data_IF_362433307429
#
_entry.id   IF_362433307429
#
_cell.length_a   1.000
_cell.length_b   1.000
_cell.length_c   1.000
_cell.angle_alpha   90.00
_cell.angle_beta   90.00
_cell.angle_gamma   90.00
#
_symmetry.space_group_name_H-M   'P 1'
#
loop_
_entity.id
_entity.type
_entity.pdbx_description
1 polymer ?
#
# COMPACT_ATOMS: atom_id res chain seq x y z
N UNK A 1 21.56 25.39 12.22
CA UNK A 1 20.42 25.85 12.64
C UNK A 1 21.38 26.06 13.79
N UNK A 2 21.12 27.48 14.26
CA UNK A 2 21.85 28.33 15.09
C UNK A 2 21.06 28.20 16.80
N UNK A 3 21.81 28.39 17.66
CA UNK A 3 21.74 28.20 19.06
C UNK A 3 20.46 29.44 19.18
N UNK A 4 20.15 30.20 18.64
CA UNK A 4 19.02 31.46 18.79
C UNK A 4 17.81 30.58 18.39
N UNK A 5 17.65 29.74 17.42
CA UNK A 5 16.83 29.39 16.54
C UNK A 5 16.18 28.16 17.27
N UNK A 6 17.06 27.73 18.08
CA UNK A 6 16.53 26.51 18.87
C UNK A 6 15.94 27.22 20.07
N UNK A 7 16.48 27.79 20.71
CA UNK A 7 16.04 28.88 21.81
C UNK A 7 14.94 29.58 21.75
N UNK A 8 14.21 30.18 20.25
CA UNK A 8 13.02 30.32 19.53
C UNK A 8 12.44 29.31 19.92
N UNK A 9 12.31 28.03 19.39
CA UNK A 9 11.31 27.06 18.90
C UNK A 9 10.89 26.43 20.29
N UNK A 10 12.10 26.40 21.56
CA UNK A 10 11.44 26.26 22.89
C UNK A 10 11.11 26.92 23.79
N UNK A 11 10.53 28.29 23.60
CA UNK A 11 11.03 29.74 24.35
C UNK A 11 9.84 29.33 25.45
N UNK A 12 8.44 28.22 24.86
CA UNK A 12 7.37 27.35 25.82
C UNK A 12 7.81 27.18 26.78
N UNK A 13 9.27 26.44 26.74
CA UNK A 13 9.39 25.58 27.94
C UNK A 13 10.26 26.29 28.98
N UNK A 14 10.44 27.64 28.44
CA UNK A 14 11.55 28.56 29.68
C UNK A 14 10.39 28.95 30.94
N UNK A 15 9.44 28.95 31.02
CA UNK A 15 8.27 28.94 32.08
C UNK A 15 8.34 27.80 33.14
N UNK A 16 8.43 26.53 32.12
CA UNK A 16 8.07 24.88 32.93
C UNK A 16 9.54 25.31 33.68
N UNK A 17 10.63 25.43 33.07
CA UNK A 17 12.63 25.42 33.55
C UNK A 17 12.42 26.28 34.62
N UNK A 18 11.52 27.77 34.33
CA UNK A 18 11.85 28.57 35.57
C UNK A 18 10.74 28.20 37.12
N UNK A 19 9.97 27.32 36.50
CA UNK A 19 8.44 26.93 37.68
C UNK A 19 9.37 25.25 38.41
N UNK A 20 10.33 24.61 37.76
CA UNK A 20 10.72 23.46 38.23
C UNK A 20 11.73 23.92 39.64
N UNK A 21 11.91 22.45 40.54
CA UNK A 21 12.45 22.42 41.35
C UNK A 21 13.91 22.81 41.33
N UNK A 22 14.76 23.13 41.78
CA UNK A 22 16.39 23.55 41.66
C UNK A 22 17.65 22.19 41.59
N UNK A 23 16.54 21.02 41.83
CA UNK A 23 17.64 19.66 41.41
C UNK A 23 17.09 19.33 40.47
N UNK A 24 16.12 19.67 39.74
CA UNK A 24 15.10 18.96 38.48
C UNK A 24 15.58 20.28 37.49
N UNK A 25 15.73 21.59 38.05
CA UNK A 25 16.03 22.56 37.24
C UNK A 25 18.04 22.09 36.78
N UNK A 26 18.74 22.06 37.49
CA UNK A 26 19.76 21.25 37.63
C UNK A 26 20.05 20.18 36.82
N UNK A 27 19.15 18.70 36.64
CA UNK A 27 19.10 17.82 35.86
C UNK A 27 18.65 18.15 34.71
N UNK A 28 17.42 18.80 34.13
CA UNK A 28 17.44 19.71 32.77
C UNK A 28 18.72 20.67 32.17
N UNK A 29 18.94 21.12 32.92
CA UNK A 29 19.98 21.79 32.17
C UNK A 29 21.43 21.11 31.90
N UNK A 30 21.91 20.45 32.71
CA UNK A 30 23.11 19.33 32.70
C UNK A 30 22.69 18.15 31.31
N UNK A 31 21.09 18.02 30.98
CA UNK A 31 20.89 17.14 29.80
C UNK A 31 20.97 17.81 28.56
N UNK A 32 20.62 19.06 28.41
CA UNK A 32 20.45 20.21 27.57
C UNK A 32 21.96 20.04 27.33
N UNK A 33 22.75 20.34 28.17
CA UNK A 33 24.44 20.66 27.54
C UNK A 33 25.46 19.25 26.96
N UNK A 34 24.20 18.09 27.25
CA UNK A 34 24.79 16.52 26.37
C UNK A 34 25.00 16.69 24.75
N UNK A 35 25.82 16.19 24.57
CA UNK A 35 26.11 15.89 23.08
C UNK A 35 24.80 15.38 22.89
N UNK A 36 24.47 15.66 21.33
CA UNK A 36 23.04 14.91 21.01
C UNK A 36 23.04 13.38 20.65
N UNK A 37 24.38 12.99 20.63
CA UNK A 37 24.67 11.40 20.70
C UNK A 37 24.30 11.07 21.63
N UNK A 38 24.42 11.69 23.19
CA UNK A 38 23.65 11.05 24.33
C UNK A 38 22.49 10.63 24.41
N UNK A 39 21.63 11.24 23.59
CA UNK A 39 19.65 11.71 23.69
C UNK A 39 19.54 10.48 22.68
N UNK A 40 20.32 9.91 21.83
CA UNK A 40 19.95 9.32 20.65
C UNK A 40 21.43 7.92 20.82
N UNK A 41 20.95 6.92 21.47
CA UNK A 41 21.98 6.19 21.47
C UNK A 41 21.87 5.32 19.99
N UNK A 42 22.91 4.88 19.52
CA UNK A 42 23.53 4.31 18.34
C UNK A 42 23.00 2.74 18.67
N UNK A 43 22.33 2.24 17.85
CA UNK A 43 22.42 0.75 17.98
C UNK A 43 22.74 -0.14 16.78
N UNK A 44 22.66 -1.19 16.54
CA UNK A 44 22.82 -2.18 14.95
C UNK A 44 21.51 -1.96 14.19
N UNK A 45 20.68 -1.37 14.47
CA UNK A 45 19.21 -1.14 13.89
C UNK A 45 19.10 0.39 12.94
N UNK A 46 19.14 0.09 12.26
CA UNK A 46 18.99 1.71 11.05
C UNK A 46 17.61 2.30 11.30
N UNK A 47 16.89 1.77 12.11
CA UNK A 47 15.44 2.90 12.42
C UNK A 47 15.85 4.28 12.57
N UNK A 48 15.08 5.46 12.76
CA UNK A 48 15.37 6.92 13.18
C UNK A 48 14.93 6.87 14.75
N UNK A 49 15.75 6.51 15.34
CA UNK A 49 15.57 6.98 16.48
C UNK A 49 14.80 8.02 16.83
N UNK A 50 14.62 8.81 16.28
CA UNK A 50 13.91 10.49 16.70
C UNK A 50 12.93 10.15 16.71
N UNK A 51 12.22 9.55 15.51
CA UNK A 51 10.87 9.35 15.10
C UNK A 51 10.19 8.14 16.14
N UNK A 52 11.18 7.74 16.28
CA UNK A 52 10.26 6.10 17.14
C UNK A 52 10.16 6.68 18.55
N UNK A 53 10.81 7.79 19.10
CA UNK A 53 11.13 8.60 20.81
C UNK A 53 10.05 9.55 20.03
N UNK A 54 9.60 10.05 19.19
CA UNK A 54 8.68 10.96 19.03
C UNK A 54 7.21 10.51 18.98
N UNK A 55 7.02 9.07 18.33
CA UNK A 55 5.82 8.01 18.26
C UNK A 55 5.81 7.68 19.61
N UNK A 56 6.31 7.33 20.57
CA UNK A 56 6.63 6.78 21.64
C UNK A 56 5.76 7.66 23.03
N UNK A 57 6.49 9.05 22.65
CA UNK A 57 5.71 10.15 23.68
C UNK A 57 4.98 11.19 23.47
N UNK A 58 4.19 10.88 21.81
CA UNK A 58 2.68 11.16 21.57
C UNK A 58 1.82 10.99 22.50
N UNK A 59 0.74 11.39 22.35
CA UNK A 59 -0.66 11.22 22.76
C UNK A 59 -1.27 10.11 22.05
N UNK A 60 -0.70 9.27 20.86
CA UNK A 60 -1.16 8.37 20.36
C UNK A 60 -2.80 8.32 19.66
N UNK A 61 -3.10 9.73 19.38
CA UNK A 61 -4.30 9.16 18.31
C UNK A 61 -5.05 8.60 17.80
N UNK A 62 -3.75 8.17 16.81
CA UNK A 62 -3.23 6.26 15.80
C UNK A 62 -4.25 5.71 16.44
N UNK A 63 -4.59 5.35 17.79
CA UNK A 63 -4.47 4.07 18.21
C UNK A 63 -6.25 3.87 17.84
N UNK A 64 -6.55 4.99 18.61
CA UNK A 64 -7.91 4.54 18.07
C UNK A 64 -8.81 4.56 16.79
N UNK A 65 -7.95 4.50 15.83
CA UNK A 65 -8.37 4.29 14.27
C UNK A 65 -7.22 3.12 13.64
N UNK A 66 -6.53 2.26 14.97
CA UNK A 66 -5.67 1.08 13.79
C UNK A 66 -6.49 -0.12 13.92
N UNK A 67 -6.83 -0.55 12.38
CA UNK A 67 -7.76 -1.59 12.37
C UNK A 67 -7.11 -3.10 13.14
N UNK A 68 -5.81 -3.11 13.35
CA UNK A 68 -5.52 -4.47 13.38
C UNK A 68 -5.50 -4.02 15.97
N UNK A 69 -5.10 -2.93 16.03
CA UNK A 69 -5.53 -2.94 17.24
C UNK A 69 -7.18 -3.19 17.73
N UNK A 70 -7.97 -2.71 16.90
CA UNK A 70 -9.14 -2.80 17.13
C UNK A 70 -9.82 -4.41 17.43
N UNK A 71 -8.86 -4.61 16.03
CA UNK A 71 -9.03 -6.36 15.73
C UNK A 71 -8.84 -7.14 16.80
N UNK A 72 -7.61 -6.77 17.11
CA UNK A 72 -7.11 -7.18 18.60
C UNK A 72 -7.25 -7.50 19.78
N UNK A 73 -8.00 -6.32 20.13
CA UNK A 73 -7.74 -5.64 21.78
C UNK A 73 -6.68 -6.08 22.24
N UNK A 74 -5.43 -6.40 21.51
CA UNK A 74 -4.10 -6.20 22.39
C UNK A 74 -3.52 -4.81 21.95
N UNK A 75 -2.89 -4.32 22.69
CA UNK A 75 -2.20 -2.76 22.99
C UNK A 75 -1.12 -3.20 22.42
N UNK A 76 -0.22 -4.38 22.73
CA UNK A 76 0.88 -4.33 22.03
C UNK A 76 1.20 -4.46 20.75
N UNK A 77 -0.15 -4.48 19.83
CA UNK A 77 -0.59 -4.44 18.40
C UNK A 77 -0.75 -2.56 18.35
N UNK A 78 -0.44 -1.56 19.18
CA UNK A 78 -0.97 -0.64 18.49
C UNK A 78 0.46 0.12 18.15
N UNK A 79 -0.17 1.21 17.42
CA UNK A 79 1.80 1.81 16.71
C UNK A 79 2.66 2.43 17.13
N UNK A 80 1.80 3.00 18.43
CA UNK A 80 2.82 3.43 19.38
C UNK A 80 3.57 2.64 20.21
N UNK A 81 3.14 1.31 20.38
CA UNK A 81 3.79 0.08 20.96
C UNK A 81 4.52 -0.15 20.32
N UNK A 82 4.41 -0.74 18.89
CA UNK A 82 5.18 -1.07 17.70
C UNK A 82 6.30 -0.44 17.68
N UNK A 83 6.69 1.16 17.87
CA UNK A 83 7.13 2.26 17.61
C UNK A 83 8.32 1.79 19.23
N UNK A 84 7.75 1.92 20.04
CA UNK A 84 8.52 0.92 21.35
C UNK A 84 9.18 -0.12 21.02
N UNK A 85 8.57 -1.10 20.79
CA UNK A 85 9.24 -2.49 20.44
C UNK A 85 11.03 -2.02 19.82
N UNK A 86 10.45 -1.46 18.38
CA UNK A 86 11.48 -0.65 17.64
C UNK A 86 12.50 -0.09 18.10
N UNK A 87 11.78 0.90 19.20
CA UNK A 87 12.99 1.60 19.96
C UNK A 87 14.45 0.54 20.54
N UNK A 88 13.26 -0.41 21.42
CA UNK A 88 14.08 -1.25 22.23
C UNK A 88 15.43 -2.09 21.35
N UNK A 89 14.69 -2.66 20.42
CA UNK A 89 15.57 -3.31 19.18
C UNK A 89 16.67 -2.31 18.84
N UNK A 90 16.32 -1.29 18.35
CA UNK A 90 17.45 -0.66 17.99
C UNK A 90 18.12 0.17 18.64
N UNK A 91 18.54 0.06 20.17
CA UNK A 91 18.96 0.77 21.01
C UNK A 91 19.70 -0.93 21.83
N UNK A 92 19.42 -1.83 21.43
CA UNK A 92 20.23 -3.78 21.53
C UNK A 92 19.50 -3.48 23.43
N UNK A 93 18.33 -2.75 23.63
CA UNK A 93 17.35 -3.45 24.54
C UNK A 93 16.95 -4.54 24.94
N UNK A 94 16.47 -5.51 23.81
CA UNK A 94 15.79 -6.51 23.65
C UNK A 94 16.69 -6.78 22.08
N UNK A 95 17.28 -8.08 23.15
CA UNK A 95 18.18 -8.69 21.47
C UNK A 95 16.97 -9.91 21.09
N UNK A 96 16.67 -9.47 19.87
CA UNK A 96 15.58 -10.44 18.93
C UNK A 96 16.38 -11.55 18.57
N UNK A 97 17.34 -12.10 19.10
CA UNK A 97 18.19 -13.64 18.77
C UNK A 97 17.63 -14.64 19.63
N UNK A 98 17.33 -13.81 21.11
CA UNK A 98 17.03 -14.87 21.99
C UNK A 98 15.49 -15.03 21.91
N UNK A 99 15.30 -16.59 21.68
CA UNK A 99 14.29 -17.18 21.74
C UNK A 99 13.06 -16.69 22.60
N UNK A 100 13.19 -16.18 23.58
CA UNK A 100 12.10 -15.66 24.65
C UNK A 100 11.29 -14.37 24.19
N UNK A 101 12.20 -13.55 22.79
CA UNK A 101 11.70 -11.87 22.54
C UNK A 101 10.93 -12.77 21.01
N UNK A 102 11.08 -13.64 20.57
CA UNK A 102 10.30 -14.15 19.77
C UNK A 102 9.16 -13.27 19.33
N UNK A 103 8.59 -12.89 20.10
CA UNK A 103 6.66 -12.33 19.63
C UNK A 103 6.96 -11.16 19.87
N UNK A 104 8.22 -10.38 20.22
CA UNK A 104 8.65 -8.81 19.90
C UNK A 104 8.78 -8.93 18.40
N UNK A 105 9.70 -9.89 17.75
CA UNK A 105 10.10 -9.68 16.54
C UNK A 105 8.41 -10.12 15.29
N UNK A 106 7.61 -10.96 15.89
CA UNK A 106 6.75 -11.51 15.08
C UNK A 106 5.87 -9.96 14.94
N UNK A 107 5.08 -9.27 16.45
CA UNK A 107 4.78 -8.00 16.34
C UNK A 107 5.42 -7.13 15.16
N UNK A 108 6.01 -6.87 14.97
CA UNK A 108 6.45 -6.25 13.47
C UNK A 108 6.25 -6.66 12.28
N UNK A 109 5.53 -7.74 11.92
CA UNK A 109 4.80 -7.99 11.34
C UNK A 109 3.63 -8.45 11.20
N UNK A 110 2.74 -8.07 12.26
CA UNK A 110 1.76 -7.70 12.33
C UNK A 110 1.04 -6.81 12.15
N UNK A 111 0.81 -5.92 11.34
CA UNK A 111 0.29 -4.96 10.34
C UNK A 111 -0.31 -5.13 8.69
N UNK A 112 -1.39 -3.99 8.68
CA UNK A 112 -1.90 -4.10 7.14
C UNK A 112 -1.10 -2.91 6.80
N UNK A 113 -0.56 -2.47 6.99
CA UNK A 113 0.25 -1.72 6.32
C UNK A 113 -0.28 -0.17 5.37
N UNK A 114 -2.04 -0.35 6.25
CA UNK A 114 -2.72 0.90 5.62
C UNK A 114 -2.70 2.44 5.62
N UNK A 115 -2.16 2.55 6.63
CA UNK A 115 -1.41 4.12 6.92
C UNK A 115 -2.10 4.97 7.65
N UNK A 116 -3.59 4.21 8.38
CA UNK A 116 -4.14 5.16 8.80
C UNK A 116 -3.75 5.96 10.35
N UNK A 117 -2.79 5.11 10.50
CA UNK A 117 -1.70 6.32 11.69
C UNK A 117 -1.35 7.07 11.07
N UNK A 118 -0.99 7.44 9.86
CA UNK A 118 -0.25 8.27 9.63
C UNK A 118 -0.93 9.52 9.39
N UNK A 119 -2.57 9.47 9.19
CA UNK A 119 -3.18 10.24 8.50
C UNK A 119 -3.84 10.87 10.43
N UNK A 120 -3.78 10.19 11.24
CA UNK A 120 -3.81 11.01 12.79
C UNK A 120 -2.47 11.05 13.29
N UNK A 121 -1.41 10.84 12.53
CA UNK A 121 -0.43 11.71 13.71
C UNK A 121 0.01 13.04 13.23
N UNK A 122 0.32 14.07 14.36
CA UNK A 122 0.87 15.19 14.73
C UNK A 122 1.83 15.30 13.80
N UNK A 123 2.54 14.50 13.57
CA UNK A 123 4.15 14.45 13.16
C UNK A 123 4.36 14.41 11.69
N UNK A 124 3.18 13.45 10.95
CA UNK A 124 3.08 13.63 9.53
C UNK A 124 4.28 12.42 9.66
N UNK A 125 4.06 11.54 10.37
CA UNK A 125 5.29 10.29 9.35
C UNK A 125 4.85 9.06 9.50
N UNK A 126 4.84 8.24 9.10
CA UNK A 126 4.83 6.80 8.75
C UNK A 126 5.42 5.98 9.85
N UNK A 127 4.46 5.29 10.61
CA UNK A 127 5.00 3.70 11.28
C UNK A 127 5.42 3.15 10.67
N UNK A 128 4.39 2.70 9.55
CA UNK A 128 4.66 1.88 8.38
C UNK A 128 6.53 1.23 8.01
N UNK A 129 6.28 3.18 7.45
CA UNK A 129 8.11 3.20 6.96
C UNK A 129 8.86 2.62 8.02
N UNK A 130 8.76 3.24 9.64
CA UNK A 130 9.61 2.88 10.60
C UNK A 130 9.70 1.30 10.72
N UNK A 131 8.41 0.52 10.69
CA UNK A 131 8.13 -0.59 10.58
C UNK A 131 8.94 -1.76 9.76
N UNK A 132 8.92 -1.28 8.69
CA UNK A 132 9.75 -1.48 7.39
C UNK A 132 11.59 -1.65 7.25
N UNK A 133 11.79 -0.35 8.29
CA UNK A 133 13.13 -0.76 8.35
C UNK A 133 13.48 -1.11 9.44
N UNK A 134 12.94 -1.75 10.72
CA UNK A 134 13.16 -2.83 11.37
C UNK A 134 13.34 -4.00 10.98
N UNK A 135 12.06 -4.33 10.22
CA UNK A 135 12.30 -5.53 9.23
C UNK A 135 13.02 -6.18 8.52
N UNK A 136 14.01 -4.69 7.37
CA UNK A 136 15.39 -4.92 7.57
C UNK A 136 16.22 -5.45 8.06
N UNK A 137 16.34 -4.55 9.22
CA UNK A 137 17.46 -5.08 10.03
C UNK A 137 17.44 -6.69 10.39
N UNK A 138 16.36 -6.99 10.52
CA UNK A 138 15.96 -8.26 10.71
C UNK A 138 15.93 -9.24 10.22
N UNK A 139 15.60 -8.95 9.15
CA UNK A 139 16.03 -9.88 7.68
C UNK A 139 17.43 -9.88 7.40
N UNK A 140 18.08 -9.21 7.31
CA UNK A 140 19.96 -9.11 7.27
C UNK A 140 20.21 -9.63 8.62
N UNK A 141 19.80 -9.85 9.28
CA UNK A 141 20.40 -10.74 10.79
C UNK A 141 19.49 -12.18 10.86
N UNK A 142 18.76 -12.33 9.65
CA UNK A 142 18.15 -14.12 9.18
C UNK A 142 17.13 -14.29 10.33
N UNK A 143 16.54 -13.20 10.96
CA UNK A 143 15.64 -13.33 11.55
C UNK A 143 13.82 -13.35 11.12
N UNK A 144 14.03 -13.34 10.29
CA UNK A 144 12.51 -13.45 9.31
C UNK A 144 11.80 -14.39 10.11
N UNK A 145 10.25 -14.38 10.16
CA UNK A 145 9.51 -15.64 10.62
C UNK A 145 9.30 -16.40 9.76
N UNK A 146 8.98 -17.63 10.29
CA UNK A 146 8.98 -18.48 9.06
C UNK A 146 7.76 -18.50 8.44
N UNK A 147 6.24 -18.29 8.55
CA UNK A 147 5.02 -17.73 7.88
C UNK A 147 5.78 -16.78 6.76
N UNK A 148 6.61 -15.49 6.80
CA UNK A 148 7.05 -15.04 5.67
C UNK A 148 8.03 -15.69 4.54
N UNK A 149 8.71 -16.59 5.46
CA UNK A 149 9.59 -17.04 4.57
C UNK A 149 9.32 -18.65 3.39
N UNK A 150 7.63 -18.97 3.73
CA UNK A 150 7.19 -19.63 3.27
C UNK A 150 6.40 -18.99 1.94
N UNK A 151 6.01 -17.24 2.40
CA UNK A 151 5.53 -16.80 1.22
C UNK A 151 6.46 -16.03 0.32
N UNK A 152 7.81 -15.98 0.95
CA UNK A 152 8.99 -15.66 -0.38
C UNK A 152 8.94 -16.58 -0.91
N UNK A 153 9.58 -18.18 -0.58
CA UNK A 153 9.54 -18.89 -1.34
C UNK A 153 8.71 -19.80 -2.50
N UNK A 154 7.21 -19.73 -2.04
CA UNK A 154 5.91 -19.61 -2.89
C UNK A 154 6.44 -18.82 -3.67
N UNK A 155 6.56 -17.48 -4.32
CA UNK A 155 7.10 -16.14 -5.02
C UNK A 155 8.12 -16.36 -6.22
N UNK A 156 8.80 -16.99 -5.55
CA UNK A 156 10.49 -17.66 -6.26
C UNK A 156 9.97 -19.11 -6.82
N UNK A 157 8.81 -20.02 -6.19
CA UNK A 157 8.95 -20.92 -7.30
C UNK A 157 7.63 -20.90 -7.89
N UNK A 158 6.92 -19.90 -7.90
CA UNK A 158 5.62 -19.86 -8.82
C UNK A 158 5.16 -18.82 -9.04
N UNK A 159 6.23 -17.65 -9.25
CA UNK A 159 5.36 -15.98 -9.50
C UNK A 159 4.61 -15.36 -8.84
N UNK A 160 3.98 -16.31 -7.66
CA UNK A 160 2.84 -15.74 -7.45
C UNK A 160 2.27 -16.56 -5.79
N UNK A 161 1.21 -15.70 -5.14
CA UNK A 161 1.60 -16.20 -3.94
C UNK A 161 0.07 -16.80 -3.77
N UNK A 162 -0.41 -17.10 -4.67
CA UNK A 162 -1.85 -18.40 -4.76
C UNK A 162 -1.40 -19.88 -5.43
N UNK A 163 -2.10 -20.69 -4.95
CA UNK A 163 -2.33 -22.00 -5.45
C UNK A 163 -3.06 -22.55 -6.37
N UNK A 164 -3.79 -21.56 -7.28
CA UNK A 164 -4.46 -22.37 -8.22
C UNK A 164 -4.38 -22.37 -9.69
N UNK A 165 -4.37 -23.14 -10.31
CA UNK A 165 -4.25 -23.28 -11.31
C UNK A 165 -5.40 -22.86 -12.56
N UNK A 166 -4.89 -21.07 -12.55
CA UNK A 166 -5.06 -19.68 -13.48
C UNK A 166 -5.85 -19.84 -14.33
N UNK A 167 -5.12 -20.24 -15.61
CA UNK A 167 -5.23 -20.79 -16.95
C UNK A 167 -6.41 -21.27 -17.35
N UNK A 168 -6.50 -22.35 -16.53
CA UNK A 168 -7.65 -23.56 -16.85
C UNK A 168 -8.87 -22.90 -16.54
N UNK A 169 -9.17 -22.29 -15.28
CA UNK A 169 -10.45 -20.97 -15.11
C UNK A 169 -10.65 -20.04 -16.52
N UNK A 170 -9.57 -19.48 -16.76
CA UNK A 170 -9.66 -18.19 -17.55
C UNK A 170 -10.13 -18.88 -18.81
N UNK A 171 -9.43 -20.19 -19.46
CA UNK A 171 -10.02 -20.69 -20.97
C UNK A 171 -11.30 -21.36 -20.63
N UNK A 172 -11.86 -21.41 -19.30
CA UNK A 172 -13.61 -22.23 -19.16
C UNK A 172 -14.42 -21.18 -19.17
N UNK A 173 -13.75 -20.27 -18.87
CA UNK A 173 -14.75 -18.82 -19.40
C UNK A 173 -14.17 -18.51 -20.30
N UNK A 174 -13.80 -18.62 -21.30
CA UNK A 174 -13.52 -17.97 -22.48
C UNK A 174 -12.58 -16.72 -22.59
N UNK A 175 -11.61 -16.08 -21.99
CA UNK A 175 -10.78 -15.46 -21.66
C UNK A 175 -9.37 -15.35 -21.50
N UNK A 176 -9.41 -14.53 -23.04
CA UNK A 176 -7.68 -15.23 -23.43
C UNK A 176 -6.57 -14.25 -23.17
N UNK A 177 -5.20 -14.53 -23.01
CA UNK A 177 -4.28 -13.49 -23.34
C UNK A 177 -4.56 -12.69 -24.85
N UNK A 178 -4.06 -11.17 -24.60
CA UNK A 178 -4.14 -10.22 -25.62
C UNK A 178 -2.53 -9.96 -26.29
N UNK A 179 -2.23 -10.64 -27.10
CA UNK A 179 -0.87 -10.18 -27.20
C UNK A 179 -0.92 -9.06 -27.64
N UNK A 180 0.71 -8.50 -27.63
CA UNK A 180 1.26 -6.98 -28.38
C UNK A 180 1.66 -7.37 -29.55
N UNK A 181 1.37 -6.62 -30.28
CA UNK A 181 1.98 -5.82 -31.40
C UNK A 181 3.33 -5.01 -31.52
N UNK A 182 3.42 -4.63 -30.28
CA UNK A 182 4.62 -3.41 -29.71
C UNK A 182 4.41 -2.13 -29.84
N UNK A 183 3.23 -2.08 -29.96
CA UNK A 183 2.57 -0.22 -30.17
C UNK A 183 1.24 -0.38 -29.59
N UNK A 184 1.08 -0.71 -28.26
CA UNK A 184 -0.49 -0.96 -27.73
C UNK A 184 -0.57 0.70 -27.19
N UNK A 185 -1.58 0.97 -27.22
CA UNK A 185 -2.19 2.49 -26.06
C UNK A 185 -1.95 1.68 -24.78
N UNK A 186 -2.43 1.00 -24.39
CA UNK A 186 -2.27 0.45 -22.80
C UNK A 186 -2.15 -0.81 -23.25
N UNK A 187 -1.44 -1.13 -21.70
CA UNK A 187 -1.50 -2.11 -20.99
C UNK A 187 -2.15 -2.43 -19.66
N UNK A 188 -2.76 -4.13 -19.86
CA UNK A 188 -3.81 -4.11 -18.64
C UNK A 188 -2.44 -4.87 -17.56
N UNK A 189 -2.34 -4.58 -17.10
CA UNK A 189 -1.28 -5.46 -16.34
C UNK A 189 -2.50 -5.99 -15.39
N UNK A 190 -2.58 -7.15 -15.19
CA UNK A 190 -3.47 -8.16 -14.40
C UNK A 190 -2.83 -8.76 -13.21
N UNK A 191 -2.98 -8.28 -12.40
CA UNK A 191 -2.11 -8.75 -10.60
C UNK A 191 -2.91 -10.30 -10.26
N UNK A 192 -1.87 -11.06 -9.44
CA UNK A 192 -2.27 -12.26 -9.00
C UNK A 192 -2.90 -12.60 -8.21
N UNK A 193 -3.83 -11.24 -7.42
CA UNK A 193 -5.19 -11.30 -6.70
C UNK A 193 -6.41 -11.37 -7.56
N UNK A 194 -6.07 -10.40 -8.55
CA UNK A 194 -7.31 -10.25 -9.98
C UNK A 194 -7.44 -11.43 -10.91
N UNK A 195 -6.50 -12.41 -10.63
CA UNK A 195 -6.82 -13.67 -11.30
C UNK A 195 -7.64 -14.83 -10.37
N UNK A 196 -7.90 -14.41 -9.54
CA UNK A 196 -9.06 -15.11 -8.71
C UNK A 196 -10.27 -14.71 -9.19
N UNK A 197 -10.73 -13.54 -10.05
CA UNK A 197 -11.99 -12.82 -9.96
C UNK A 197 -12.19 -12.06 -11.71
N UNK A 198 -11.96 -13.64 -12.22
CA UNK A 198 -12.19 -13.36 -13.75
C UNK A 198 -13.41 -12.47 -14.58
N UNK A 199 -14.18 -12.69 -13.62
CA UNK A 199 -15.71 -11.58 -14.60
C UNK A 199 -14.92 -10.22 -14.19
N UNK A 200 -14.07 -9.89 -13.08
CA UNK A 200 -13.41 -8.57 -13.19
C UNK A 200 -12.75 -8.01 -14.20
N UNK A 201 -11.80 -9.32 -14.56
CA UNK A 201 -10.66 -9.45 -16.01
C UNK A 201 -11.65 -8.84 -17.26
N UNK A 202 -12.71 -9.60 -17.47
CA UNK A 202 -13.74 -9.56 -18.22
C UNK A 202 -14.10 -8.48 -18.60
N UNK A 203 -14.62 -8.00 -17.68
CA UNK A 203 -15.13 -6.66 -17.43
C UNK A 203 -14.13 -5.58 -18.51
N UNK A 204 -13.39 -5.85 -17.34
CA UNK A 204 -12.16 -4.74 -17.65
C UNK A 204 -11.94 -5.05 -19.40
N UNK A 205 -11.43 -6.20 -19.81
CA UNK A 205 -11.56 -6.39 -21.41
C UNK A 205 -12.34 -6.25 -22.07
N UNK A 206 -14.00 -6.24 -21.55
CA UNK A 206 -14.98 -5.40 -22.60
C UNK A 206 -14.78 -3.72 -22.72
N UNK A 207 -14.99 -3.42 -21.57
CA UNK A 207 -14.35 -1.99 -21.35
C UNK A 207 -13.44 -1.06 -22.39
N UNK A 208 -12.43 -1.94 -22.20
CA UNK A 208 -10.91 -1.21 -23.29
C UNK A 208 -11.25 -1.00 -24.81
N UNK A 209 -12.39 -2.75 -25.01
CA UNK A 209 -12.51 -3.46 -26.48
C UNK A 209 -13.27 -1.91 -27.09
N UNK A 210 -14.56 -1.64 -26.02
CA UNK A 210 -15.91 -0.91 -26.09
C UNK A 210 -15.24 0.62 -26.45
N UNK A 211 -14.52 1.09 -25.37
CA UNK A 211 -13.94 2.26 -25.72
C UNK A 211 -13.09 2.64 -27.14
N UNK A 212 -12.02 1.79 -27.81
CA UNK A 212 -11.96 1.47 -29.18
C UNK A 212 -10.03 1.57 -28.99
N UNK A 213 -10.21 1.30 -27.77
CA UNK A 213 -8.35 1.19 -27.03
C UNK A 213 -8.09 0.01 -27.44
N UNK A 214 -6.80 -0.03 -28.39
CA UNK A 214 -5.41 -0.60 -28.40
C UNK A 214 -5.03 -1.10 -27.49
N UNK A 215 -4.68 -2.76 -26.87
CA UNK A 215 -4.48 -2.94 -25.54
C UNK A 215 -3.93 -4.67 -26.07
N UNK A 216 -2.77 -4.81 -24.88
CA UNK A 216 -2.62 -6.12 -24.75
C UNK A 216 -2.19 -6.45 -23.12
N UNK A 217 -2.18 -7.75 -23.06
CA UNK A 217 -2.19 -8.18 -21.07
C UNK A 217 -1.25 -9.26 -20.95
N UNK A 218 -0.99 -9.27 -19.77
CA UNK A 218 -0.26 -10.59 -19.31
C UNK A 218 -1.04 -11.66 -18.30
N UNK A 219 -2.05 -12.19 -19.10
CA UNK A 219 -2.59 -13.19 -18.35
C UNK A 219 -1.60 -14.25 -18.65
N UNK A 220 -0.96 -14.86 -19.81
CA UNK A 220 -0.33 -16.07 -19.74
C UNK A 220 0.79 -15.83 -18.50
N UNK A 221 1.64 -15.04 -18.15
CA UNK A 221 2.27 -14.78 -16.99
C UNK A 221 1.95 -14.78 -15.93
N UNK A 222 2.78 -15.46 -15.24
CA UNK A 222 2.40 -15.86 -13.75
C UNK A 222 3.87 -14.54 -12.69
N UNK A 223 3.31 -13.54 -13.10
CA UNK A 223 4.32 -12.28 -12.29
C UNK A 223 3.41 -11.48 -11.54
N UNK A 224 4.30 -11.95 -10.15
CA UNK A 224 3.55 -10.86 -9.21
C UNK A 224 4.12 -9.71 -9.31
N UNK A 225 3.23 -8.63 -8.98
CA UNK A 225 4.22 -7.09 -8.87
C UNK A 225 5.18 -7.17 -7.76
N UNK A 226 5.15 -8.42 -6.86
CA UNK A 226 6.49 -8.11 -5.92
C UNK A 226 5.79 -7.14 -4.43
N UNK A 227 4.71 -6.97 -4.63
CA UNK A 227 3.81 -6.10 -3.40
C UNK A 227 3.77 -7.00 -2.25
N UNK A 228 4.00 -8.18 -2.15
CA UNK A 228 4.13 -9.17 -0.54
C UNK A 228 5.12 -9.27 -0.38
N UNK A 229 6.38 -10.03 -1.39
CA UNK A 229 8.35 -9.63 -1.02
C UNK A 229 8.33 -8.19 -0.19
N UNK A 230 8.12 -6.97 -0.83
CA UNK A 230 8.51 -5.47 -0.79
C UNK A 230 7.63 -5.63 0.76
N UNK A 231 6.81 -6.25 0.70
CA UNK A 231 5.87 -5.93 2.99
C UNK A 231 6.99 -6.75 3.44
N UNK A 232 7.07 -7.88 3.22
CA UNK A 232 7.98 -8.78 3.90
C UNK A 232 9.52 -8.24 4.03
N UNK A 233 10.01 -7.38 3.38
CA UNK A 233 11.10 -6.76 2.92
C UNK A 233 12.17 -8.07 2.59
N UNK A 234 12.04 -8.47 1.65
CA UNK A 234 12.89 -9.29 0.73
C UNK A 234 13.47 -9.07 -0.82
N UNK A 235 14.20 -7.48 -0.68
CA UNK A 235 14.37 -7.15 -1.52
C UNK A 235 14.59 -8.31 -3.08
N UNK A 236 15.36 -9.15 -2.56
CA UNK A 236 16.26 -10.00 -4.00
C UNK A 236 14.88 -10.24 -4.76
N UNK A 237 14.09 -11.00 -4.45
CA UNK A 237 12.45 -11.24 -4.87
C UNK A 237 11.86 -10.34 -5.41
N UNK A 238 11.76 -9.16 -4.99
CA UNK A 238 11.21 -8.37 -5.58
C UNK A 238 11.92 -7.42 -6.51
N UNK A 239 12.65 -7.67 -6.73
CA UNK A 239 13.68 -6.97 -7.83
C UNK A 239 13.74 -8.32 -8.61
N UNK A 240 13.52 -9.06 -8.73
CA UNK A 240 13.68 -9.96 -10.10
C UNK A 240 12.07 -9.91 -10.25
N UNK A 241 11.11 -9.92 -9.93
CA UNK A 241 9.97 -9.56 -10.26
C UNK A 241 9.71 -8.33 -11.03
N UNK A 242 10.24 -7.35 -10.32
CA UNK A 242 10.10 -5.91 -10.94
C UNK A 242 10.63 -6.26 -12.43
N UNK A 243 11.71 -6.47 -12.71
CA UNK A 243 12.68 -6.80 -13.80
C UNK A 243 11.82 -7.71 -14.76
N UNK A 244 11.07 -8.45 -14.14
CA UNK A 244 10.14 -9.12 -15.24
C UNK A 244 8.93 -8.71 -15.81
N UNK A 245 8.41 -7.71 -14.61
CA UNK A 245 7.45 -6.68 -15.00
C UNK A 245 7.78 -5.75 -16.27
N UNK A 246 9.14 -4.83 -15.65
CA UNK A 246 9.38 -4.02 -16.86
C UNK A 246 9.53 -4.39 -18.47
N UNK A 247 10.00 -5.64 -18.22
CA UNK A 247 10.50 -6.00 -19.47
C UNK A 247 9.38 -5.97 -19.97
N UNK A 248 8.57 -6.87 -19.63
CA UNK A 248 6.55 -7.08 -20.16
C UNK A 248 5.78 -5.74 -20.51
N UNK A 249 6.10 -4.72 -19.57
CA UNK A 249 5.84 -3.41 -20.49
C UNK A 249 6.37 -2.80 -21.05
N UNK A 250 7.82 -2.77 -21.20
CA UNK A 250 8.47 -2.57 -22.66
C UNK A 250 8.20 -2.58 -23.54
N UNK A 251 7.74 -4.31 -24.05
CA UNK A 251 7.66 -5.24 -25.10
C UNK A 251 6.44 -4.63 -25.39
N UNK A 252 5.20 -4.34 -24.92
CA UNK A 252 3.93 -3.71 -25.30
C UNK A 252 4.17 -2.44 -25.55
N UNK A 253 5.22 -1.67 -25.69
CA UNK A 253 4.97 0.02 -26.10
C UNK A 253 4.11 0.76 -26.01
N UNK A 254 3.42 -0.01 -24.84
CA UNK A 254 2.07 1.08 -24.32
C UNK A 254 2.77 2.42 -23.76
N UNK A 255 2.10 3.38 -23.78
CA UNK A 255 2.07 4.70 -23.06
C UNK A 255 1.63 4.97 -21.60
N UNK A 256 0.28 3.81 -21.59
CA UNK A 256 -0.52 4.03 -20.26
C UNK A 256 -0.26 2.49 -19.83
N UNK A 257 0.26 2.42 -18.36
CA UNK A 257 -0.27 0.98 -17.84
C UNK A 257 -1.37 1.07 -17.13
N UNK A 258 -2.64 0.36 -17.18
CA UNK A 258 -3.24 -0.46 -16.04
C UNK A 258 -3.17 -1.08 -15.11
N UNK A 259 -3.95 -1.09 -14.03
CA UNK A 259 -4.04 -2.27 -13.47
C UNK A 259 -5.30 -1.78 -12.58
N UNK A 260 -5.90 -3.59 -11.86
CA UNK A 260 -7.26 -3.22 -11.16
C UNK A 260 -6.68 -3.45 -9.60
N UNK A 261 -5.46 -3.60 -9.06
CA UNK A 261 -5.13 -3.59 -8.17
C UNK A 261 -4.62 -2.08 -7.72
N UNK A 262 -4.73 -1.80 -6.61
CA UNK A 262 -3.88 -0.58 -6.15
C UNK A 262 -2.42 -0.89 -5.58
N UNK A 263 -2.47 -1.99 -4.80
CA UNK A 263 -1.19 -2.74 -4.13
C UNK A 263 -0.27 -3.06 -5.63
N UNK A 264 -0.74 -3.32 -6.80
CA UNK A 264 0.25 -3.55 -7.93
C UNK A 264 0.21 -2.10 -9.12
N UNK A 265 -0.34 -0.95 -8.53
CA UNK A 265 -0.03 0.07 -9.49
C UNK A 265 0.84 0.94 -8.05
N UNK A 266 0.87 0.65 -6.84
CA UNK A 266 1.57 1.19 -5.85
C UNK A 266 3.44 0.67 -6.01
N UNK A 267 3.05 -0.68 -6.18
CA UNK A 267 4.60 -1.35 -6.69
C UNK A 267 4.92 -0.98 -8.02
N UNK A 268 4.56 -0.66 -8.88
CA UNK A 268 4.90 -0.29 -10.04
C UNK A 268 5.38 1.18 -10.13
N UNK A 269 4.53 2.25 -9.56
CA UNK A 269 4.45 3.52 -9.25
C UNK A 269 5.50 4.10 -8.36
N UNK A 270 5.47 3.39 -7.95
CA UNK A 270 6.43 4.29 -6.24
C UNK A 270 7.00 3.70 -5.73
N UNK A 271 7.05 2.00 -5.94
CA UNK A 271 8.22 1.20 -4.54
C UNK A 271 9.14 0.83 -5.61
N UNK A 272 9.43 0.29 -7.19
CA UNK A 272 10.37 -0.22 -7.90
C UNK A 272 11.51 0.46 -8.08
N UNK A 273 11.55 2.33 -7.67
CA UNK A 273 12.02 3.34 -8.05
C UNK A 273 13.16 3.07 -6.76
N UNK A 274 12.71 2.51 -5.55
CA UNK A 274 13.36 2.09 -4.18
C UNK A 274 14.44 1.36 -5.24
N UNK A 275 14.29 0.16 -5.97
CA UNK A 275 15.51 -0.35 -6.73
C UNK A 275 16.11 -0.13 -7.48
N UNK A 276 16.34 0.84 -7.38
CA UNK A 276 17.23 1.72 -8.56
C UNK A 276 16.82 1.17 -9.64
N UNK A 277 16.31 0.65 -10.08
CA UNK A 277 15.61 -0.03 -11.53
C UNK A 277 14.79 1.41 -12.24
N UNK A 278 15.73 1.78 -13.38
CA UNK A 278 15.84 2.75 -13.75
C UNK A 278 15.68 2.58 -15.39
N UNK A 279 15.88 3.86 -16.34
CA UNK A 279 16.41 4.11 -17.39
C UNK A 279 17.95 4.50 -17.22
N UNK A 280 19.07 4.26 -18.27
CA UNK A 280 19.79 4.70 -18.14
C UNK A 280 20.16 5.91 -18.72
N UNK A 281 20.05 7.10 -18.17
CA UNK A 281 20.29 8.48 -19.27
C UNK A 281 21.56 8.65 -19.27
N UNK A 282 22.24 9.18 -19.95
CA UNK A 282 23.50 9.96 -20.09
C UNK A 282 23.18 11.42 -20.38
N UNK A 283 23.06 12.20 -18.95
CA UNK A 283 23.43 13.51 -18.77
C UNK A 283 24.78 14.45 -19.01
N UNK A 284 24.76 15.10 -20.09
CA UNK A 284 25.89 15.85 -20.41
C UNK A 284 26.20 16.45 -19.42
N UNK A 285 27.33 17.04 -18.64
CA UNK A 285 27.72 17.75 -17.30
C UNK A 285 27.66 19.28 -17.92
N UNK A 286 27.16 19.76 -17.73
CA UNK A 286 27.31 21.60 -18.02
C UNK A 286 27.95 22.00 -17.55
N UNK A 287 29.25 21.88 -17.94
CA UNK A 287 30.54 22.84 -17.15
C UNK A 287 30.12 24.29 -17.16
N UNK A 288 31.03 24.93 -16.07
CA UNK A 288 30.66 26.11 -15.64
C UNK A 288 32.06 27.10 -16.47
N UNK A 289 32.47 26.20 -17.31
CA UNK A 289 33.84 27.10 -18.18
C UNK A 289 33.72 26.25 -19.16
N UNK A 290 33.43 27.35 -20.41
CA UNK A 290 33.62 26.59 -21.91
C UNK A 290 35.14 26.30 -22.37
N UNK A 291 36.23 26.43 -21.80
CA UNK A 291 37.48 26.01 -21.84
C UNK A 291 37.97 24.24 -21.83
N UNK A 292 36.70 23.57 -21.00
CA UNK A 292 37.28 22.36 -20.12
C UNK A 292 36.26 21.68 -20.81
N UNK A 293 35.78 21.74 -21.64
CA UNK A 293 34.27 20.75 -22.07
C UNK A 293 34.94 19.55 -22.69
N UNK A 294 35.63 18.99 -22.16
CA UNK A 294 35.87 17.21 -21.54
C UNK A 294 34.57 16.78 -21.62
N UNK A 295 33.73 15.82 -22.93
CA UNK A 295 32.36 15.21 -22.66
C UNK A 295 32.34 14.37 -21.66
N UNK A 296 32.51 15.00 -20.02
CA UNK A 296 32.07 13.72 -19.57
C UNK A 296 30.67 13.36 -19.08
N UNK A 297 30.04 12.52 -19.66
CA UNK A 297 28.62 11.94 -19.89
C UNK A 297 28.87 11.22 -18.37
N UNK A 298 27.62 11.66 -17.45
CA UNK A 298 27.41 10.81 -16.15
C UNK A 298 26.47 10.17 -16.18
N UNK A 299 26.40 8.53 -16.54
CA UNK A 299 25.16 7.58 -16.75
C UNK A 299 24.35 8.09 -15.28
N UNK A 300 22.75 8.46 -15.33
CA UNK A 300 22.35 8.98 -14.38
C UNK A 300 21.10 7.53 -14.41
N UNK A 301 20.94 6.86 -13.24
CA UNK A 301 19.88 5.78 -13.83
C UNK A 301 18.63 7.54 -13.27
N UNK A 302 17.60 7.33 -14.18
CA UNK A 302 16.81 7.79 -13.84
C UNK A 302 15.64 6.79 -13.70
N UNK A 303 14.55 6.60 -12.61
CA UNK A 303 13.47 5.76 -12.16
C UNK A 303 12.52 5.64 -13.72
N UNK A 304 12.24 4.54 -14.37
CA UNK A 304 11.70 4.42 -15.64
C UNK A 304 10.71 5.15 -15.34
N UNK A 305 10.01 5.29 -14.53
CA UNK A 305 8.38 6.10 -14.36
C UNK A 305 8.43 7.55 -14.91
N UNK A 306 9.72 7.98 -14.51
CA UNK A 306 10.35 9.90 -15.03
C UNK A 306 10.04 9.91 -16.25
N UNK A 307 10.49 9.00 -17.36
CA UNK A 307 10.16 9.11 -18.60
C UNK A 307 9.53 7.86 -19.29
N UNK A 308 9.03 6.75 -18.62
CA UNK A 308 8.18 5.49 -19.07
C UNK A 308 6.89 5.82 -19.27
N UNK A 309 5.78 5.20 -19.15
CA UNK A 309 4.51 5.22 -19.41
C UNK A 309 3.56 5.79 -18.18
N UNK A 310 2.42 6.13 -18.25
CA UNK A 310 2.23 6.70 -16.97
C UNK A 310 1.09 5.51 -16.01
N UNK A 311 1.60 5.18 -15.13
CA UNK A 311 1.42 4.10 -14.62
C UNK A 311 -0.19 4.47 -13.79
N UNK A 312 -1.11 4.19 -13.86
CA UNK A 312 -2.83 4.72 -13.17
C UNK A 312 -3.13 3.23 -12.71
N UNK A 313 -4.31 3.20 -11.97
CA UNK A 313 -5.34 2.41 -11.71
C UNK A 313 -6.15 2.67 -12.66
N UNK A 314 -6.99 1.12 -13.19
CA UNK A 314 -8.10 1.24 -14.02
C UNK A 314 -9.27 2.14 -13.80
N UNK A 315 -9.56 2.54 -12.77
CA UNK A 315 -10.40 3.25 -12.31
C UNK A 315 -10.10 4.51 -12.73
N UNK A 316 -8.80 5.12 -12.56
CA UNK A 316 -8.71 6.51 -12.73
C UNK A 316 -8.84 6.43 -14.31
N UNK A 317 -8.62 4.93 -15.31
CA UNK A 317 -8.87 5.13 -16.53
C UNK A 317 -10.11 5.18 -17.19
N UNK A 318 -10.86 4.61 -16.39
CA UNK A 318 -12.32 4.34 -16.76
C UNK A 318 -12.93 5.89 -16.44
N UNK A 319 -12.65 6.26 -15.54
CA UNK A 319 -12.92 7.65 -15.46
C UNK A 319 -13.03 8.91 -16.71
N UNK A 320 -11.44 8.57 -17.25
CA UNK A 320 -11.00 9.46 -17.87
C UNK A 320 -11.70 8.97 -19.44
N UNK A 321 -12.41 7.58 -19.54
CA UNK A 321 -12.92 7.44 -20.43
C UNK A 321 -14.25 7.68 -20.40
N UNK A 322 -15.10 8.36 -19.48
CA UNK A 322 -16.40 8.68 -18.80
C UNK A 322 -16.54 9.93 -19.16
N UNK A 323 -15.69 10.53 -18.50
CA UNK A 323 -15.55 12.02 -19.11
C UNK A 323 -14.90 12.50 -20.33
N UNK A 324 -14.51 11.83 -20.88
CA UNK A 324 -14.11 12.14 -22.56
C UNK A 324 -15.33 11.33 -23.56
N UNK A 325 -16.41 10.83 -23.27
CA UNK A 325 -18.03 10.30 -23.54
C UNK A 325 -17.62 9.40 -24.22
N UNK A 326 -16.62 8.41 -23.94
CA UNK A 326 -16.56 7.24 -24.91
C UNK A 326 -16.87 5.97 -24.15
N UNK A 327 -17.34 6.06 -22.90
CA UNK A 327 -18.05 5.05 -22.19
C UNK A 327 -19.29 5.76 -22.00
N UNK A 328 -20.39 5.31 -22.00
CA UNK A 328 -21.74 5.44 -21.15
C UNK A 328 -22.58 4.69 -20.62
N UNK A 329 -23.41 4.97 -19.39
CA UNK A 329 -23.74 4.16 -18.88
C UNK A 329 -25.49 4.27 -18.94
N UNK A 330 -25.80 2.64 -18.90
CA UNK A 330 -27.88 2.70 -18.29
C UNK A 330 -27.45 3.09 -17.44
N UNK A 331 -29.07 2.54 -16.85
CA UNK A 331 -29.11 2.30 -15.39
C UNK A 331 -29.42 0.81 -15.35
N UNK A 332 -29.02 0.69 -13.70
CA UNK A 332 -28.51 -0.49 -13.62
C UNK A 332 -30.22 -0.96 -13.37
N UNK A 333 -29.67 -2.89 -12.88
CA UNK A 333 -31.51 -3.27 -12.55
C UNK A 333 -31.21 -2.90 -10.56
N UNK A 334 -32.54 -3.04 -10.60
CA UNK A 334 -32.95 -2.36 -9.09
C UNK A 334 -32.70 -3.17 -7.99
N UNK A 335 -31.88 -4.27 -8.15
CA UNK A 335 -31.29 -4.48 -6.72
C UNK A 335 -29.81 -3.79 -6.80
N UNK A 336 -29.86 -3.02 -7.82
CA UNK A 336 -28.03 -2.83 -7.99
C UNK A 336 -28.36 -1.22 -7.44
N UNK A 337 -29.49 -0.56 -7.34
CA UNK A 337 -29.39 1.07 -7.86
C UNK A 337 -29.07 1.59 -6.29
N UNK A 338 -28.71 1.02 -5.35
CA UNK A 338 -28.36 1.26 -3.95
C UNK A 338 -27.24 0.74 -4.11
N UNK A 339 -25.83 1.67 -3.50
CA UNK A 339 -24.41 0.80 -3.29
C UNK A 339 -23.69 1.56 -1.74
N UNK A 340 -23.00 1.30 -1.31
CA UNK A 340 -22.40 1.56 -0.34
C UNK A 340 -20.57 1.67 -0.69
N UNK A 341 -19.64 2.50 -0.56
CA UNK A 341 -17.91 2.71 -1.48
C UNK A 341 -17.31 1.91 -0.02
N UNK A 342 -16.63 1.02 0.02
CA UNK A 342 -15.25 0.75 0.42
C UNK A 342 -14.21 1.12 -0.31
N UNK A 343 -13.89 2.06 0.08
CA UNK A 343 -12.32 2.91 -0.40
C UNK A 343 -10.72 1.88 -0.37
N UNK A 344 -10.17 1.39 -1.10
CA UNK A 344 -9.15 0.59 -0.95
C UNK A 344 -8.05 1.32 -0.20
N UNK A 345 -7.78 1.08 0.93
CA UNK A 345 -6.53 1.69 1.37
C UNK A 345 -5.26 2.28 0.81
N UNK A 346 -4.64 1.65 0.15
CA UNK A 346 -3.75 2.29 -1.16
C UNK A 346 -4.04 3.03 -1.96
N UNK A 347 -5.47 3.03 -2.63
CA UNK A 347 -6.05 3.53 -3.82
C UNK A 347 -5.89 5.01 -3.04
N UNK A 348 -6.82 5.45 -2.32
CA UNK A 348 -7.08 6.23 -1.31
C UNK A 348 -5.82 7.16 -1.07
N UNK A 349 -4.82 5.95 -0.01
CA UNK A 349 -3.55 6.90 0.75
C UNK A 349 -2.21 6.88 0.03
N UNK A 350 -2.30 5.79 -0.81
CA UNK A 350 -0.62 5.73 -1.49
C UNK A 350 -0.95 6.23 -3.11
N UNK A 351 -2.21 6.20 -3.51
CA UNK A 351 -1.91 6.73 -4.56
C UNK A 351 -3.01 7.77 -5.03
N UNK A 352 -3.78 8.75 -3.60
CA UNK A 352 -4.58 9.66 -3.67
C UNK A 352 -5.85 9.97 -4.32
N UNK A 353 -6.46 8.89 -4.71
CA UNK A 353 -7.49 8.72 -5.30
C UNK A 353 -8.72 8.34 -4.88
N UNK A 354 -9.33 9.15 -4.31
CA UNK A 354 -10.53 9.50 -3.30
C UNK A 354 -11.72 9.70 -4.12
N UNK A 355 -11.73 9.93 -5.52
CA UNK A 355 -13.07 10.44 -6.31
C UNK A 355 -13.24 9.69 -7.56
N UNK A 356 -12.54 8.59 -7.99
CA UNK A 356 -12.65 8.09 -9.13
C UNK A 356 -13.81 7.17 -9.29
N UNK A 357 -13.90 6.75 -8.11
CA UNK A 357 -14.66 5.69 -7.90
C UNK A 357 -16.12 6.37 -8.18
N UNK A 358 -16.43 7.49 -6.98
CA UNK A 358 -17.47 8.28 -7.21
C UNK A 358 -17.98 8.87 -8.24
N UNK A 359 -16.82 9.44 -9.15
CA UNK A 359 -17.59 9.97 -10.32
C UNK A 359 -17.63 9.14 -11.15
N UNK A 360 -17.20 7.92 -11.60
CA UNK A 360 -18.09 6.53 -12.04
C UNK A 360 -19.47 6.13 -12.12
N UNK A 361 -19.42 5.86 -10.56
CA UNK A 361 -20.74 5.65 -10.16
C UNK A 361 -21.67 6.79 -10.23
N UNK A 362 -21.61 8.29 -9.98
CA UNK A 362 -22.43 9.09 -10.47
C UNK A 362 -23.00 9.09 -11.91
N UNK A 363 -22.18 8.83 -12.71
CA UNK A 363 -22.53 9.03 -14.13
C UNK A 363 -23.72 7.57 -14.60
N UNK A 364 -23.93 6.48 -13.64
CA UNK A 364 -25.16 5.89 -13.89
C UNK A 364 -26.38 6.31 -13.17
N UNK A 365 -27.60 6.35 -14.26
CA UNK A 365 -28.61 6.82 -14.09
C UNK A 365 -29.40 6.29 -12.83
N UNK A 366 -30.08 7.17 -11.74
CA UNK A 366 -30.73 6.85 -10.74
C UNK A 366 -29.83 5.59 -9.52
N UNK A 367 -28.58 6.00 -9.39
CA UNK A 367 -28.04 5.14 -8.65
C UNK A 367 -27.83 6.11 -7.17
N UNK A 368 -28.20 5.18 -6.60
CA UNK A 368 -27.90 5.74 -5.01
C UNK A 368 -26.75 5.35 -4.14
N UNK A 369 -25.96 6.35 -3.97
CA UNK A 369 -24.65 6.39 -3.14
C UNK A 369 -24.62 6.41 -2.02
N UNK A 370 -24.64 5.73 -0.89
CA UNK A 370 -24.20 6.00 0.48
C UNK A 370 -23.27 5.85 0.72
N UNK A 371 -22.48 6.71 1.41
CA UNK A 371 -21.27 6.78 1.88
C UNK A 371 -21.27 6.42 3.42
N UNK A 372 -20.04 5.17 4.34
CA UNK A 372 -19.61 5.12 5.36
C UNK A 372 -18.89 6.28 6.55
N UNK A 373 -19.20 6.06 7.54
CA UNK A 373 -18.65 7.35 8.67
C UNK A 373 -17.43 6.95 7.89
N UNK A 374 -16.22 5.89 7.75
CA UNK A 374 -15.37 6.28 7.44
C UNK A 374 -15.00 5.90 6.15
N UNK A 375 -14.46 7.13 5.68
CA UNK A 375 -14.83 6.88 4.10
C UNK A 375 -13.36 7.87 3.51
N UNK A 376 -13.24 7.45 2.47
CA UNK A 376 -12.26 8.38 1.64
C UNK A 376 -11.03 7.84 2.12
N UNK A 377 -10.02 9.02 2.50
CA UNK A 377 -8.67 9.20 3.65
C UNK A 377 -8.30 8.17 5.23
N UNK A 378 -9.98 8.38 5.05
CA UNK A 378 -10.41 7.84 6.28
C UNK A 378 -11.21 6.02 6.72
N UNK A 379 -11.05 5.90 5.23
CA UNK A 379 -11.43 4.42 5.24
C UNK A 379 -10.67 3.33 6.30
N UNK A 380 -11.12 2.47 6.84
CA UNK A 380 -10.88 1.35 7.26
C UNK A 380 -10.44 0.10 6.69
N UNK A 381 -9.08 -0.58 6.79
CA UNK A 381 -9.33 -1.48 5.67
C UNK A 381 -10.13 -2.85 6.21
N UNK A 382 -9.32 -3.27 4.71
CA UNK A 382 -10.67 -4.99 4.90
C UNK A 382 -9.74 -5.76 5.53
N UNK A 383 -8.82 -5.69 6.01
CA UNK A 383 -8.00 -7.13 6.73
C UNK A 383 -7.32 -7.45 6.16
N UNK A 384 -6.72 -7.67 4.62
CA UNK A 384 -6.15 -8.51 3.83
C UNK A 384 -4.73 -7.82 3.26
N UNK A 385 -4.20 -6.83 3.60
CA UNK A 385 -3.05 -6.08 3.34
C UNK A 385 -2.18 -6.11 4.41
N UNK A 386 -0.81 -5.95 3.67
CA UNK A 386 0.70 -5.87 4.78
C UNK A 386 0.99 -7.29 4.94
N UNK A 387 1.29 -7.51 5.98
CA UNK A 387 1.48 -9.19 6.32
C UNK A 387 0.95 -9.38 7.38
N UNK A 388 -0.15 -8.91 8.26
CA UNK A 388 -1.07 -9.28 9.42
C UNK A 388 -2.00 -10.42 8.93
N UNK A 389 -2.51 -11.10 7.82
CA UNK A 389 -3.22 -12.03 7.25
C UNK A 389 -2.05 -13.40 7.13
N UNK A 390 -0.66 -13.21 7.06
CA UNK A 390 0.01 -14.48 7.02
C UNK A 390 0.54 -15.30 8.46
N UNK A 391 0.80 -13.19 9.45
CA UNK A 391 0.90 -13.46 10.75
C UNK A 391 -0.04 -13.84 11.82
N UNK A 392 -1.19 -14.04 11.37
CA UNK A 392 -2.39 -14.03 12.31
C UNK A 392 -3.83 -13.54 11.22
N UNK A 393 -4.03 -14.65 11.06
CA UNK A 393 -5.29 -14.82 9.85
C UNK A 393 -6.90 -14.21 11.08
N UNK A 394 -6.79 -14.68 12.44
CA UNK A 394 -7.77 -14.14 13.07
C UNK A 394 -7.86 -12.86 13.47
N UNK A 395 -6.82 -12.01 13.65
CA UNK A 395 -6.85 -10.32 13.76
C UNK A 395 -7.14 -9.95 11.98
N UNK A 396 -7.26 -10.89 10.91
CA UNK A 396 -7.02 -10.35 10.19
C UNK A 396 -8.52 -10.40 9.50
N UNK A 397 -9.04 -11.37 10.02
CA UNK A 397 -11.23 -11.79 9.86
C UNK A 397 -11.60 -10.55 10.59
N UNK A 398 -11.08 -10.77 11.99
CA UNK A 398 -11.79 -9.50 12.70
C UNK A 398 -11.62 -8.07 11.90
N UNK A 399 -10.51 -8.24 11.30
CA UNK A 399 -10.54 -6.26 11.13
C UNK A 399 -11.70 -6.39 10.22
N UNK A 400 -11.72 -7.16 9.19
CA UNK A 400 -12.37 -7.56 8.19
C UNK A 400 -13.77 -7.21 8.15
N UNK A 401 -14.62 -8.14 9.48
CA UNK A 401 -15.46 -7.87 10.25
C UNK A 401 -16.10 -6.81 11.03
N UNK A 402 -15.30 -6.19 11.35
CA UNK A 402 -15.08 -5.02 11.84
C UNK A 402 -16.07 -4.01 10.66
N UNK A 403 -15.14 -3.68 9.30
CA UNK A 403 -15.46 -2.98 8.20
C UNK A 403 -16.45 -3.39 8.02
N UNK A 404 -16.97 -4.86 7.41
CA UNK A 404 -18.11 -5.13 6.87
C UNK A 404 -19.31 -4.50 8.13
N UNK A 405 -19.28 -4.67 9.21
CA UNK A 405 -20.17 -4.10 10.34
C UNK A 405 -20.81 -2.58 9.62
N UNK A 406 -19.54 -1.69 9.59
CA UNK A 406 -19.31 -0.27 9.12
C UNK A 406 -20.16 -0.17 8.03
N UNK A 407 -19.83 -0.88 7.27
CA UNK A 407 -20.60 -0.42 5.83
C UNK A 407 -22.23 -1.04 5.49
N UNK A 408 -22.41 -1.31 6.91
CA UNK A 408 -23.90 -2.46 6.86
C UNK A 408 -24.58 -1.30 7.46
N UNK A 409 -23.89 -0.41 8.17
CA UNK A 409 -24.79 0.89 9.04
C UNK A 409 -25.23 1.71 7.82
N UNK A 410 -24.87 1.72 6.18
CA UNK A 410 -25.40 2.86 5.52
C UNK A 410 -26.72 2.01 5.02
N UNK A 411 -26.96 0.97 5.82
CA UNK A 411 -28.06 0.14 4.72
C UNK A 411 -28.13 -0.04 3.64
N UNK A 412 -27.17 -0.18 2.79
CA UNK A 412 -26.85 -0.81 1.36
C UNK A 412 -26.64 -1.82 1.79
N UNK A 413 -26.97 -3.05 0.30
CA UNK A 413 -27.03 -4.37 0.15
C UNK A 413 -25.58 -4.45 -0.57
N UNK A 414 -25.78 -3.62 -1.08
CA UNK A 414 -24.31 -4.13 -2.35
C UNK A 414 -22.98 -3.06 -2.21
N UNK A 415 -21.69 -3.70 -1.65
CA UNK A 415 -20.66 -2.83 -1.24
C UNK A 415 -19.84 -2.96 -2.73
N UNK A 416 -19.61 -1.67 -2.91
CA UNK A 416 -18.78 -1.44 -4.45
C UNK A 416 -16.97 -1.13 -3.92
N UNK A 417 -16.04 -2.05 -4.39
CA UNK A 417 -14.51 -1.74 -3.94
C UNK A 417 -14.27 -1.80 -5.12
N UNK A 418 -13.06 -1.51 -5.59
CA UNK A 418 -11.92 -0.92 -6.71
C UNK A 418 -10.76 -2.16 -6.15
N UNK A 419 -10.50 -2.90 -5.81
CA UNK A 419 -9.50 -3.63 -5.33
C UNK A 419 -9.76 -4.81 -5.00
N UNK A 420 -9.09 -6.07 -5.79
CA UNK A 420 -9.41 -7.62 -5.73
C UNK A 420 -9.18 -8.15 -4.11
N UNK A 421 -7.68 -7.78 -4.14
CA UNK A 421 -7.65 -7.77 -2.57
C UNK A 421 -8.37 -7.42 -1.38
N UNK A 422 -9.39 -6.40 -1.65
CA UNK A 422 -10.16 -5.83 -0.46
C UNK A 422 -11.63 -6.75 -1.00
N UNK A 423 -11.71 -6.77 -2.01
CA UNK A 423 -12.88 -7.86 -2.26
C UNK A 423 -12.86 -9.63 -1.55
N UNK A 424 -11.48 -10.01 -1.34
CA UNK A 424 -11.22 -11.29 -0.79
C UNK A 424 -11.61 -10.79 0.20
N UNK A 425 -10.83 -9.77 1.09
CA UNK A 425 -10.39 -9.83 2.66
C UNK A 425 -12.33 -9.46 2.80
N UNK A 426 -12.91 -8.63 2.73
CA UNK A 426 -14.28 -8.05 3.01
C UNK A 426 -15.16 -9.62 2.56
N UNK A 427 -15.14 -10.32 1.81
CA UNK A 427 -15.58 -11.72 1.32
C UNK A 427 -15.29 -12.78 3.09
N UNK A 428 -13.84 -12.03 3.58
CA UNK A 428 -13.76 -13.20 4.50
C UNK A 428 -14.86 -12.46 5.98
N UNK A 429 -14.85 -11.21 5.92
CA UNK A 429 -15.28 -10.74 6.97
C UNK A 429 -17.23 -10.87 6.87
N UNK A 430 -17.45 -10.85 5.92
CA UNK A 430 -18.80 -11.33 5.74
C UNK A 430 -19.37 -12.49 6.61
N UNK A 431 -20.20 -12.25 7.75
CA UNK A 431 -20.88 -13.54 8.58
C UNK A 431 -21.80 -14.56 7.93
N UNK A 432 -21.39 -15.60 8.49
CA UNK A 432 -22.79 -16.32 7.61
C UNK A 432 -24.38 -16.11 7.58
N UNK A 433 -24.73 -15.33 8.63
CA UNK A 433 -25.94 -14.86 8.20
C UNK A 433 -26.21 -13.34 7.37
N UNK A 434 -25.27 -12.88 7.15
CA UNK A 434 -25.21 -11.58 6.28
C UNK A 434 -24.99 -11.99 4.67
N UNK A 435 -25.03 -13.17 4.60
CA UNK A 435 -24.08 -14.10 3.04
C UNK A 435 -25.28 -13.99 2.31
N UNK A 436 -26.62 -14.37 2.44
CA UNK A 436 -27.90 -13.99 1.91
C UNK A 436 -27.78 -12.35 1.41
N UNK A 437 -27.63 -11.58 2.20
CA UNK A 437 -28.16 -10.08 2.36
C UNK A 437 -26.93 -9.07 1.52
N UNK A 438 -25.95 -9.33 1.70
CA UNK A 438 -25.10 -8.92 1.41
C UNK A 438 -24.02 -9.20 0.50
N UNK A 439 -23.77 -8.74 -0.63
CA UNK A 439 -22.91 -8.66 -2.33
C UNK A 439 -21.70 -7.87 -2.20
N UNK A 440 -20.53 -8.24 -1.94
CA UNK A 440 -19.54 -7.31 -2.55
C UNK A 440 -19.23 -7.27 -3.99
N UNK A 441 -18.96 -6.41 -4.40
CA UNK A 441 -18.76 -6.06 -5.76
C UNK A 441 -17.70 -5.39 -6.73
N UNK A 442 -16.43 -6.02 -7.57
CA UNK A 442 -15.69 -4.46 -7.59
C UNK A 442 -16.39 -4.18 -9.00
N UNK A 443 -16.06 -2.43 -9.05
CA UNK A 443 -17.09 -1.76 -9.47
C UNK A 443 -16.82 -1.95 -11.11
N UNK A 444 -16.19 -3.07 -11.62
CA UNK A 444 -16.21 -3.10 -13.01
C UNK A 444 -16.76 -3.96 -13.31
N UNK A 445 -17.22 -5.05 -12.69
CA UNK A 445 -18.20 -5.92 -12.52
C UNK A 445 -19.58 -5.20 -12.26
N UNK A 446 -20.24 -4.01 -11.26
CA UNK A 446 -21.04 -3.57 -11.25
C UNK A 446 -21.21 -2.73 -12.94
N UNK A 447 -20.34 -2.04 -13.15
CA UNK A 447 -20.51 -1.09 -14.19
C UNK A 447 -20.71 -2.09 -15.53
N UNK A 448 -19.97 -2.97 -15.56
CA UNK A 448 -20.44 -3.70 -16.87
C UNK A 448 -21.85 -4.37 -17.23
N UNK A 449 -23.12 -4.21 -16.16
CA UNK A 449 -24.17 -4.02 -16.40
C UNK A 449 -24.94 -3.28 -16.37
N UNK A 450 -24.50 -2.00 -16.45
CA UNK A 450 -24.86 -0.75 -17.08
C UNK A 450 -24.49 -0.01 -18.50
N UNK A 451 -23.63 -1.12 -19.24
CA UNK A 451 -22.95 -0.78 -20.67
C UNK A 451 -23.66 -1.49 -21.74
#
# INVERSE_FOLDING_TARGET
>A
MGIFDTLKKYKWMLPLIQDAERNVRRKLLKNVRKKKENFYPEGEFHADIKNLINCMLCPNMCRFDCGVLQASENEALSPAYKSRIGYFLTTNKIDPSDPKNKEFVDLMYKCSNEENCKIWCPFEFSVVSLLETVRDDLNDKGLMPEYCKKQIKKLQDTGTIEDYNIFKTYKEKGIENIETEGDDDVFYYIGCQTMKFPEVVKANIEFLKKAGIKFSTNLDQRVCCGAPALNIRDFETSKNLAENNLDLIKKSGAEIVVSDCPGCVNSLKNRYQKFGIGIEIEKQKQGENEEEAEEKTEKVIKSYFEEGPKIIHIVEYIKILVEEGKLTFEELPEKYQKVTIHDPCLLARNLNDITSIRTILEHIPNLEIVEPIYTKDYTHCCGWSGTVHWADKEISIKEAENRIDELKETGAKIIVTACPTCELGLAYGIKDEDKKEIEIKDLSELISKAI
#
